data_IF_817772677652
#
_entry.id   IF_817772677652
#
_cell.length_a   1.000
_cell.length_b   1.000
_cell.length_c   1.000
_cell.angle_alpha   90.00
_cell.angle_beta   90.00
_cell.angle_gamma   90.00
#
_symmetry.space_group_name_H-M   'P 1'
#
loop_
_entity.id
_entity.type
_entity.pdbx_description
1 polymer ?
#
# COMPACT_ATOMS: atom_id res chain seq x y z
N UNK A 1 -4.89 -36.55 -30.08
CA UNK A 1 -4.27 -36.30 -28.61
C UNK A 1 -3.00 -36.27 -28.57
N UNK A 2 -3.43 -34.73 -28.45
CA UNK A 2 -1.70 -33.92 -28.80
C UNK A 2 -0.65 -34.13 -27.21
N UNK A 3 0.34 -34.29 -27.82
CA UNK A 3 1.85 -34.50 -26.40
C UNK A 3 1.25 -33.21 -25.62
N UNK A 4 1.27 -33.26 -24.32
CA UNK A 4 1.59 -32.40 -23.13
C UNK A 4 2.79 -31.60 -23.90
N UNK A 5 2.66 -30.48 -23.83
CA UNK A 5 3.57 -28.89 -24.16
C UNK A 5 4.42 -29.22 -23.07
N UNK A 6 5.95 -29.67 -23.61
CA UNK A 6 6.77 -28.98 -22.23
C UNK A 6 7.03 -27.74 -21.77
N UNK A 7 6.89 -27.21 -20.74
CA UNK A 7 7.19 -25.61 -20.45
C UNK A 7 8.12 -24.98 -20.54
N UNK A 8 8.66 -23.76 -22.01
CA UNK A 8 9.63 -23.62 -21.82
C UNK A 8 10.37 -22.91 -20.85
N UNK A 9 11.56 -23.19 -19.95
CA UNK A 9 12.30 -23.16 -19.09
C UNK A 9 13.46 -21.91 -19.32
N UNK A 10 12.87 -20.80 -18.53
CA UNK A 10 14.00 -19.51 -18.79
C UNK A 10 14.92 -19.48 -17.56
N UNK A 11 16.26 -19.51 -17.49
CA UNK A 11 17.04 -19.44 -16.27
C UNK A 11 17.45 -17.48 -16.58
N UNK A 12 16.99 -17.20 -15.81
CA UNK A 12 18.07 -15.82 -15.25
C UNK A 12 19.31 -15.61 -14.68
N UNK A 13 20.33 -15.79 -14.51
CA UNK A 13 21.35 -15.16 -14.17
C UNK A 13 21.92 -14.10 -13.78
N UNK A 14 21.89 -13.33 -12.55
CA UNK A 14 22.14 -11.98 -12.40
C UNK A 14 23.69 -12.10 -11.46
N UNK A 15 24.36 -10.98 -12.23
CA UNK A 15 25.67 -10.36 -11.93
C UNK A 15 25.69 -9.42 -11.63
N UNK A 16 26.85 -9.10 -10.83
CA UNK A 16 27.10 -7.57 -10.32
C UNK A 16 27.10 -6.80 -11.63
N UNK A 17 27.51 -7.60 -12.92
CA UNK A 17 27.96 -6.16 -13.99
C UNK A 17 26.98 -6.87 -15.23
N UNK A 18 26.46 -7.44 -14.92
CA UNK A 18 25.24 -8.11 -15.98
C UNK A 18 24.50 -8.89 -15.69
N UNK A 19 23.24 -8.81 -16.42
CA UNK A 19 22.34 -9.82 -16.44
C UNK A 19 22.25 -10.87 -17.61
N UNK A 20 21.97 -12.21 -17.56
CA UNK A 20 22.20 -12.85 -18.75
C UNK A 20 20.45 -14.18 -18.71
N UNK A 21 20.05 -14.17 -19.62
CA UNK A 21 18.65 -14.64 -20.01
C UNK A 21 19.32 -15.81 -21.17
N UNK A 22 19.04 -17.08 -20.41
CA UNK A 22 19.24 -18.31 -21.14
C UNK A 22 17.88 -19.22 -21.22
N UNK A 23 17.03 -19.36 -22.47
CA UNK A 23 16.03 -20.28 -22.70
C UNK A 23 16.31 -20.09 -24.03
N UNK A 24 14.66 -19.87 -25.34
CA UNK A 24 15.19 -20.16 -26.21
C UNK A 24 16.18 -19.50 -27.13
N UNK A 25 16.65 -18.71 -27.06
CA UNK A 25 18.07 -17.78 -27.35
C UNK A 25 18.64 -17.32 -25.78
N UNK A 26 19.70 -17.11 -26.05
CA UNK A 26 20.54 -16.47 -24.94
C UNK A 26 20.80 -14.91 -25.42
N UNK A 27 20.73 -14.10 -24.17
CA UNK A 27 20.61 -12.71 -24.25
C UNK A 27 21.48 -12.21 -23.20
N UNK A 28 22.57 -11.27 -23.20
CA UNK A 28 23.26 -10.63 -22.44
C UNK A 28 23.47 -9.04 -22.40
N UNK A 29 22.54 -8.65 -20.91
CA UNK A 29 22.32 -7.04 -20.67
C UNK A 29 23.01 -6.87 -19.57
N UNK A 30 24.30 -6.32 -19.95
CA UNK A 30 25.11 -5.50 -19.71
C UNK A 30 24.61 -3.64 -18.56
N UNK A 31 23.66 -3.35 -19.10
CA UNK A 31 22.78 -2.50 -19.11
C UNK A 31 21.68 -3.19 -17.50
N UNK A 32 21.65 -4.31 -17.55
CA UNK A 32 21.10 -4.80 -15.83
C UNK A 32 21.50 -5.15 -15.17
N UNK A 33 22.43 -4.55 -14.57
CA UNK A 33 23.18 -5.32 -12.88
C UNK A 33 21.80 -5.87 -12.13
N UNK A 34 22.68 -6.29 -11.25
CA UNK A 34 21.79 -7.12 -9.73
C UNK A 34 21.28 -6.11 -9.27
N UNK A 35 22.80 -4.89 -8.65
CA UNK A 35 22.44 -4.02 -8.08
C UNK A 35 20.80 -3.04 -8.99
N UNK A 36 20.59 -3.13 -9.93
CA UNK A 36 19.68 -2.18 -10.67
C UNK A 36 18.23 -2.72 -10.18
N UNK A 37 18.35 -4.06 -10.36
CA UNK A 37 17.37 -5.19 -10.12
C UNK A 37 16.54 -4.90 -8.57
N UNK A 38 17.76 -4.96 -7.59
CA UNK A 38 17.27 -4.60 -6.20
C UNK A 38 16.87 -3.00 -5.69
N UNK A 39 17.52 -2.35 -6.90
CA UNK A 39 17.09 -0.78 -6.71
C UNK A 39 15.53 -0.25 -7.54
N UNK A 40 15.60 -1.55 -8.20
CA UNK A 40 14.18 -1.33 -8.84
C UNK A 40 13.92 -0.81 -10.18
N UNK A 41 15.34 -0.35 -10.79
CA UNK A 41 14.85 0.37 -12.27
C UNK A 41 15.23 -0.20 -13.10
N UNK A 42 15.79 -1.78 -13.38
CA UNK A 42 16.06 -2.41 -14.36
C UNK A 42 15.32 -3.72 -14.25
N UNK A 43 14.42 -4.19 -13.34
CA UNK A 43 13.20 -4.66 -12.54
C UNK A 43 12.45 -4.50 -14.22
N UNK A 44 11.68 -3.92 -14.15
CA UNK A 44 11.00 -3.39 -15.81
C UNK A 44 11.20 -4.15 -16.78
N UNK A 45 13.08 -3.99 -17.50
CA UNK A 45 13.55 -4.26 -18.18
C UNK A 45 13.58 -5.58 -18.32
N UNK A 46 13.84 -6.01 -16.99
CA UNK A 46 14.24 -7.58 -17.01
C UNK A 46 13.06 -8.77 -17.33
N UNK A 47 11.83 -7.81 -16.97
CA UNK A 47 10.09 -8.70 -16.93
C UNK A 47 10.25 -8.56 -18.50
N UNK A 48 10.80 -7.30 -19.39
CA UNK A 48 10.07 -7.41 -21.05
C UNK A 48 10.94 -8.03 -20.99
N UNK A 49 12.23 -7.81 -21.10
CA UNK A 49 13.50 -9.21 -22.11
C UNK A 49 12.59 -10.50 -21.93
N UNK A 50 12.58 -10.98 -20.30
CA UNK A 50 11.85 -12.41 -20.31
C UNK A 50 10.69 -12.46 -21.14
N UNK A 51 9.53 -11.77 -21.21
CA UNK A 51 8.51 -11.86 -21.53
C UNK A 51 8.58 -11.85 -23.16
N UNK A 52 9.63 -11.22 -23.79
CA UNK A 52 10.08 -11.36 -25.41
C UNK A 52 10.66 -12.21 -25.57
N UNK A 53 11.43 -12.63 -24.56
CA UNK A 53 12.05 -13.94 -25.36
C UNK A 53 11.10 -15.32 -25.39
N UNK A 54 10.10 -15.17 -24.23
CA UNK A 54 9.52 -16.71 -23.92
C UNK A 54 7.69 -15.96 -24.72
N UNK A 55 7.45 -15.23 -25.56
CA UNK A 55 6.18 -14.40 -26.09
C UNK A 55 4.95 -15.31 -26.69
N UNK A 56 5.70 -16.62 -27.07
CA UNK A 56 5.02 -17.61 -27.34
C UNK A 56 4.50 -18.60 -26.22
N UNK A 57 4.60 -19.16 -25.26
CA UNK A 57 4.32 -19.48 -24.24
C UNK A 57 3.71 -18.45 -22.95
N UNK A 58 4.41 -17.59 -22.82
CA UNK A 58 3.82 -16.15 -21.44
C UNK A 58 2.03 -16.53 -21.62
N UNK A 59 1.97 -16.89 -20.26
CA UNK A 59 2.86 -16.81 -18.76
C UNK A 59 2.60 -17.83 -18.83
N UNK A 60 2.43 -19.12 -19.52
CA UNK A 60 3.03 -20.61 -18.79
C UNK A 60 4.13 -21.07 -19.32
N UNK A 61 5.39 -20.29 -18.93
CA UNK A 61 6.59 -20.78 -18.65
C UNK A 61 7.22 -20.97 -17.02
N UNK A 62 8.15 -21.29 -16.76
CA UNK A 62 9.14 -21.70 -15.72
C UNK A 62 10.10 -20.86 -15.75
N UNK A 63 10.71 -19.92 -14.92
CA UNK A 63 11.63 -18.81 -14.59
C UNK A 63 12.08 -19.69 -13.40
N UNK A 64 13.72 -19.37 -13.96
CA UNK A 64 15.10 -20.02 -12.55
C UNK A 64 16.06 -18.99 -12.65
N UNK A 65 15.66 -18.19 -10.99
CA UNK A 65 16.34 -17.72 -10.83
C UNK A 65 18.03 -17.56 -10.31
N UNK A 66 19.12 -17.23 -10.87
CA UNK A 66 20.03 -17.58 -10.11
C UNK A 66 21.12 -16.19 -10.21
N UNK A 67 20.62 -15.94 -8.76
CA UNK A 67 21.23 -14.53 -8.27
C UNK A 67 21.12 -14.24 -7.17
N UNK A 68 22.10 -13.41 -5.92
CA UNK A 68 22.41 -13.07 -4.65
C UNK A 68 20.84 -13.35 -4.53
N UNK A 69 20.63 -13.61 -2.96
CA UNK A 69 19.07 -13.40 -2.06
C UNK A 69 18.33 -12.03 -2.61
N UNK A 70 18.69 -11.02 -2.50
CA UNK A 70 17.94 -9.67 -2.27
C UNK A 70 17.96 -9.43 -3.90
N UNK A 71 18.20 -9.96 -5.02
CA UNK A 71 17.60 -9.89 -6.53
C UNK A 71 16.84 -10.71 -6.56
N UNK A 72 17.17 -12.13 -6.30
CA UNK A 72 16.58 -13.28 -6.29
C UNK A 72 14.53 -13.49 -5.37
N UNK A 73 14.67 -12.55 -4.91
CA UNK A 73 13.24 -12.19 -3.84
C UNK A 73 12.30 -11.25 -4.61
N UNK A 74 13.31 -10.39 -5.12
CA UNK A 74 12.42 -9.01 -5.97
C UNK A 74 12.39 -9.71 -7.00
N UNK A 75 12.90 -10.66 -8.19
CA UNK A 75 12.72 -11.09 -8.94
C UNK A 75 11.42 -12.39 -8.95
N UNK A 76 11.62 -13.38 -7.87
CA UNK A 76 10.63 -13.85 -7.69
C UNK A 76 9.35 -13.51 -7.17
N UNK A 77 8.73 -12.47 -6.04
CA UNK A 77 7.90 -12.16 -6.09
C UNK A 77 7.41 -11.06 -7.53
N UNK A 78 8.28 -10.48 -8.34
CA UNK A 78 7.84 -9.72 -9.94
C UNK A 78 7.24 -10.58 -10.58
N UNK A 79 7.85 -11.52 -10.71
CA UNK A 79 7.27 -12.80 -11.60
C UNK A 79 5.88 -13.42 -11.40
N UNK A 80 6.07 -13.86 -9.83
CA UNK A 80 4.78 -14.09 -9.31
C UNK A 80 3.97 -13.80 -9.55
N UNK A 81 3.70 -12.35 -9.30
CA UNK A 81 2.88 -11.36 -9.50
C UNK A 81 2.34 -11.18 -10.71
N UNK A 82 3.21 -11.18 -11.76
CA UNK A 82 2.75 -11.23 -13.09
C UNK A 82 1.93 -12.46 -13.36
N UNK A 83 1.90 -13.37 -12.94
CA UNK A 83 1.27 -14.67 -13.22
C UNK A 83 2.58 -16.17 -13.83
N UNK A 84 3.50 -15.65 -13.85
CA UNK A 84 4.45 -16.42 -14.24
C UNK A 84 4.93 -17.95 -12.90
N UNK A 85 5.45 -18.44 -12.71
CA UNK A 85 5.80 -19.37 -12.17
C UNK A 85 7.90 -19.30 -12.25
N UNK A 86 8.13 -18.64 -10.91
CA UNK A 86 9.64 -18.04 -10.93
C UNK A 86 9.76 -18.86 -9.66
N UNK A 87 10.87 -19.29 -9.58
CA UNK A 87 12.21 -20.04 -8.49
C UNK A 87 13.19 -19.80 -8.46
N UNK A 88 13.81 -20.41 -7.20
CA UNK A 88 15.47 -19.40 -7.32
C UNK A 88 16.46 -20.85 -7.69
N UNK A 89 17.45 -20.67 -8.03
CA UNK A 89 17.62 -22.21 -8.72
C UNK A 89 18.50 -23.32 -7.89
N UNK A 90 18.68 -22.97 -6.34
CA UNK A 90 18.64 -23.99 -5.73
C UNK A 90 17.51 -24.50 -5.38
N UNK A 91 15.62 -23.94 -5.16
CA UNK A 91 15.03 -24.90 -5.36
C UNK A 91 15.21 -25.96 -6.59
N UNK A 92 15.98 -26.09 -7.79
CA UNK A 92 15.89 -27.10 -8.61
C UNK A 92 17.34 -28.06 -8.29
N UNK A 93 17.87 -28.07 -7.38
CA UNK A 93 18.65 -28.89 -6.37
C UNK A 93 18.06 -30.52 -6.05
N UNK A 94 18.27 -31.13 -6.94
CA UNK A 94 17.57 -32.37 -6.47
C UNK A 94 18.49 -32.36 -5.10
N UNK A 95 17.24 -32.41 -3.84
CA UNK A 95 17.67 -32.93 -2.42
C UNK A 95 17.99 -34.05 -2.50
N UNK A 96 19.26 -34.75 -2.79
CA UNK A 96 19.32 -36.54 -1.98
C UNK A 96 18.26 -36.36 -1.11
N UNK A 97 17.14 -37.58 -1.60
CA UNK A 97 16.67 -38.03 -0.67
C UNK A 97 17.44 -38.02 0.32
N UNK A 98 17.53 -38.41 1.34
CA UNK A 98 18.04 -38.96 2.53
C UNK A 98 17.65 -40.71 2.33
N UNK A 99 19.06 -41.07 1.99
CA UNK A 99 18.44 -42.70 1.11
C UNK A 99 18.28 -43.17 2.61
N UNK A 100 16.91 -43.51 3.39
CA UNK A 100 16.74 -44.48 4.39
C UNK A 100 17.13 -45.75 4.08
N UNK A 101 18.03 -45.83 5.17
CA UNK A 101 18.68 -47.16 5.34
C UNK A 101 16.83 -48.22 4.94
N UNK A 102 16.76 -48.63 4.69
CA UNK A 102 15.70 -50.08 4.43
C UNK A 102 16.15 -50.66 5.70
N UNK A 103 15.34 -51.14 6.19
CA UNK A 103 15.15 -52.33 7.66
C UNK A 103 14.91 -51.27 9.00
N UNK A 104 14.11 -50.88 9.14
CA UNK A 104 12.82 -51.29 10.27
C UNK A 104 11.70 -51.41 9.99
N UNK A 105 11.14 -52.73 9.73
CA UNK A 105 9.70 -52.85 9.35
C UNK A 105 8.84 -52.19 10.45
N UNK A 106 7.98 -51.43 10.17
CA UNK A 106 6.86 -50.73 11.13
C UNK A 106 5.37 -51.28 10.76
N UNK A 107 5.79 -52.61 10.76
CA UNK A 107 3.71 -53.23 10.46
C UNK A 107 2.69 -52.35 11.18
N UNK A 108 2.32 -51.58 9.86
CA UNK A 108 0.96 -50.71 9.84
C UNK A 108 -0.77 -51.66 10.00
N UNK A 109 -0.17 -51.81 11.24
CA UNK A 109 -2.17 -52.84 11.76
C UNK A 109 -3.13 -51.68 11.96
N UNK A 110 -3.78 -51.41 10.35
CA UNK A 110 -5.01 -50.93 10.51
C UNK A 110 -6.46 -51.38 11.16
N UNK A 111 -7.01 -50.77 11.92
CA UNK A 111 -8.02 -51.14 12.84
C UNK A 111 -9.11 -50.54 11.84
N UNK A 112 -10.32 -51.70 11.30
CA UNK A 112 -11.24 -51.08 10.95
C UNK A 112 -12.63 -50.96 11.83
N UNK A 113 -13.67 -50.01 11.71
CA UNK A 113 -14.62 -49.19 12.34
C UNK A 113 -15.54 -50.04 13.09
N UNK A 114 -15.68 -50.53 14.09
CA UNK A 114 -16.51 -50.59 15.05
C UNK A 114 -16.89 -49.71 15.88
N UNK A 115 -18.28 -49.14 16.38
CA UNK A 115 -19.21 -49.30 17.31
C UNK A 115 -18.40 -49.02 19.06
N UNK A 116 -18.65 -48.19 19.79
CA UNK A 116 -18.53 -48.69 21.69
C UNK A 116 -18.13 -46.99 22.45
N UNK A 117 -19.42 -47.17 23.21
CA UNK A 117 -19.49 -46.37 23.92
C UNK A 117 -18.19 -46.25 25.29
N UNK A 118 -17.80 -44.70 25.78
CA UNK A 118 -17.86 -44.14 27.15
C UNK A 118 -16.05 -44.82 27.85
N UNK A 119 -14.83 -43.84 28.10
CA UNK A 119 -14.71 -43.54 29.07
C UNK A 119 -13.46 -42.19 28.70
N UNK A 120 -13.76 -41.26 29.85
CA UNK A 120 -12.76 -40.06 29.43
C UNK A 120 -11.66 -40.87 30.54
N UNK A 121 -10.77 -40.19 30.42
CA UNK A 121 -9.38 -39.78 30.88
C UNK A 121 -8.75 -38.70 30.50
N UNK A 122 -8.97 -37.51 31.62
CA UNK A 122 -8.64 -36.96 32.66
C UNK A 122 -7.21 -36.23 32.43
N UNK A 123 -7.06 -35.05 32.26
CA UNK A 123 -5.95 -34.57 32.49
C UNK A 123 -5.42 -33.15 31.29
N UNK A 124 -6.72 -32.01 30.93
CA UNK A 124 -6.51 -31.35 30.71
C UNK A 124 -6.20 -30.09 31.28
N UNK A 125 -5.07 -29.80 31.84
CA UNK A 125 -4.38 -28.33 32.41
C UNK A 125 -5.37 -27.19 31.82
N UNK A 126 -6.67 -26.76 31.99
CA UNK A 126 -6.72 -25.52 31.64
C UNK A 126 -6.02 -24.12 32.53
N UNK A 127 -5.30 -23.56 31.65
CA UNK A 127 -4.51 -22.24 31.31
C UNK A 127 -5.82 -21.53 32.07
N UNK A 128 -5.05 -20.85 33.50
CA UNK A 128 -5.85 -19.32 33.80
C UNK A 128 -6.55 -18.60 32.75
N UNK A 129 -6.25 -18.42 31.72
CA UNK A 129 -6.62 -18.06 30.73
C UNK A 129 -7.99 -18.44 30.62
N UNK A 130 -8.49 -19.03 29.99
CA UNK A 130 -9.51 -19.83 29.62
C UNK A 130 -10.62 -19.31 30.30
N UNK A 131 -10.57 -19.37 31.56
CA UNK A 131 -11.83 -19.05 32.85
C UNK A 131 -11.97 -17.44 32.58
N UNK A 132 -11.17 -16.85 32.23
CA UNK A 132 -11.71 -15.45 31.67
C UNK A 132 -12.62 -14.96 30.95
N UNK A 133 -11.89 -15.87 29.67
CA UNK A 133 -12.71 -16.21 28.29
C UNK A 133 -14.31 -16.16 28.51
N UNK A 134 -14.45 -17.54 29.34
CA UNK A 134 -15.84 -18.21 29.19
C UNK A 134 -16.80 -16.61 30.42
N UNK A 135 -16.08 -16.79 31.17
CA UNK A 135 -16.95 -15.50 32.40
C UNK A 135 -17.22 -14.25 31.13
N UNK A 136 -16.22 -13.76 30.22
CA UNK A 136 -16.74 -12.47 29.42
C UNK A 136 -17.53 -13.29 28.25
N UNK A 137 -17.54 -14.37 27.80
CA UNK A 137 -18.77 -14.72 27.05
C UNK A 137 -20.15 -14.67 28.03
N UNK A 138 -20.11 -15.29 28.79
CA UNK A 138 -21.45 -15.66 29.60
C UNK A 138 -21.97 -13.77 30.16
N UNK A 139 -20.77 -13.19 30.13
CA UNK A 139 -21.40 -11.33 30.74
C UNK A 139 -22.03 -11.19 29.58
N UNK A 140 -20.91 -11.19 28.51
CA UNK A 140 -22.28 -10.58 27.30
C UNK A 140 -23.34 -11.38 26.73
N UNK A 141 -23.30 -12.71 26.94
CA UNK A 141 -24.66 -13.35 27.08
C UNK A 141 -25.84 -12.88 27.86
N UNK A 142 -25.52 -12.75 28.97
CA UNK A 142 -26.47 -12.08 30.17
C UNK A 142 -26.52 -10.54 30.18
N UNK A 143 -25.41 -9.65 29.04
CA UNK A 143 -25.87 -8.30 28.85
C UNK A 143 -26.56 -8.32 27.56
N UNK A 144 -26.66 -9.28 26.70
CA UNK A 144 -27.80 -9.09 25.64
C UNK A 144 -28.91 -9.72 25.88
N UNK A 145 -29.40 -9.70 27.06
CA UNK A 145 -30.70 -10.27 27.58
C UNK A 145 -31.83 -9.34 28.09
N UNK A 146 -31.18 -7.98 28.78
CA UNK A 146 -31.60 -6.95 29.28
C UNK A 146 -31.74 -5.46 28.19
N UNK A 147 -31.97 -5.55 27.42
CA UNK A 147 -32.24 -4.27 26.09
C UNK A 147 -33.65 -4.59 25.86
N UNK A 148 -34.71 -5.16 25.59
CA UNK A 148 -35.85 -4.84 25.18
C UNK A 148 -36.41 -4.09 27.07
N UNK A 149 -36.70 -3.05 27.43
CA UNK A 149 -37.80 -2.07 27.15
C UNK A 149 -38.14 -1.11 26.93
N UNK A 150 -39.10 -0.54 26.80
CA UNK A 150 -40.21 0.41 25.86
C UNK A 150 -40.53 1.69 26.60
N UNK A 151 -40.14 2.65 26.70
CA UNK A 151 -40.84 3.85 27.03
C UNK A 151 -41.63 5.23 26.22
N UNK A 152 -42.50 5.35 26.29
CA UNK A 152 -43.14 6.63 24.73
C UNK A 152 -42.67 7.82 25.21
N UNK A 153 -43.21 8.45 23.75
CA UNK A 153 -42.70 10.08 23.99
C UNK A 153 -43.56 10.95 24.96
N UNK A 154 -43.56 12.68 24.95
CA UNK A 154 -44.79 13.29 24.21
C UNK A 154 -44.07 14.25 23.48
N UNK A 155 -45.26 14.28 22.87
CA UNK A 155 -45.10 15.82 21.90
C UNK A 155 -45.48 17.16 22.82
N UNK A 156 -44.44 18.30 22.42
CA UNK A 156 -45.09 19.49 22.58
C UNK A 156 -44.44 20.46 21.50
N UNK A 157 -45.97 20.82 21.52
CA UNK A 157 -46.20 21.98 20.17
C UNK A 157 -45.26 23.30 19.81
N UNK A 158 -45.40 23.40 18.30
CA UNK A 158 -45.28 24.60 18.13
C UNK A 158 -46.28 25.92 18.84
N UNK A 159 -46.12 27.08 18.73
CA UNK A 159 -46.57 28.07 17.61
C UNK A 159 -45.48 29.22 17.15
N UNK A 160 -45.64 29.49 15.79
CA UNK A 160 -45.71 30.77 14.88
C UNK A 160 -45.18 32.05 15.19
N UNK A 161 -44.24 32.08 13.91
CA UNK A 161 -44.00 33.47 12.94
C UNK A 161 -43.42 34.60 13.64
N UNK A 162 -42.39 34.93 12.74
CA UNK A 162 -41.96 35.92 11.67
C UNK A 162 -41.93 37.67 12.21
N UNK A 163 -40.78 37.47 12.27
CA UNK A 163 -40.28 39.16 11.82
C UNK A 163 -38.73 39.63 11.40
N UNK A 164 -38.77 40.48 10.05
CA UNK A 164 -37.26 40.69 9.17
C UNK A 164 -38.06 42.38 9.03
N UNK A 165 -37.44 43.61 9.07
CA UNK A 165 -36.28 43.95 8.84
C UNK A 165 -35.96 44.89 9.53
N UNK A 166 -34.72 46.15 9.58
CA UNK A 166 -33.94 46.76 9.13
C UNK A 166 -32.29 47.31 9.33
N UNK A 167 -31.87 47.04 8.20
CA UNK A 167 -30.42 47.43 8.40
C UNK A 167 -30.24 49.16 8.50
N UNK A 168 -28.78 49.58 9.59
CA UNK A 168 -28.64 50.74 9.46
C UNK A 168 -26.47 50.69 8.70
N UNK A 169 -26.40 51.35 7.94
CA UNK A 169 -24.88 51.43 7.23
C UNK A 169 -23.72 51.36 7.97
N UNK A 170 -23.00 50.71 7.98
CA UNK A 170 -21.56 50.61 8.51
C UNK A 170 -20.89 51.35 7.14
N UNK A 171 -20.33 52.72 7.33
CA UNK A 171 -19.51 53.40 6.98
C UNK A 171 -18.22 52.83 6.53
N UNK A 172 -18.18 51.83 5.88
CA UNK A 172 -16.62 50.74 5.54
C UNK A 172 -15.75 51.94 4.82
N UNK A 173 -15.00 53.04 4.67
CA UNK A 173 -13.66 53.42 4.77
C UNK A 173 -12.85 52.41 3.78
N UNK A 174 -13.11 52.75 2.39
CA UNK A 174 -12.72 52.18 1.06
C UNK A 174 -11.27 52.37 1.71
N UNK A 175 -10.44 51.28 2.10
CA UNK A 175 -9.44 50.80 2.02
C UNK A 175 -9.41 50.13 0.78
N UNK A 176 -8.95 50.83 0.01
CA UNK A 176 -7.91 51.45 -1.51
C UNK A 176 -7.19 49.92 -1.39
N UNK A 177 -7.36 48.20 -1.00
CA UNK A 177 -6.38 47.34 -1.58
C UNK A 177 -5.80 47.25 -2.48
N UNK A 178 -4.82 47.70 -2.97
CA UNK A 178 -3.80 47.24 -4.01
C UNK A 178 -4.23 45.95 -4.00
N UNK A 179 -4.96 44.85 -4.69
CA UNK A 179 -4.75 43.88 -4.69
C UNK A 179 -3.45 43.09 -5.75
N UNK A 180 -2.55 42.89 -5.31
CA UNK A 180 -1.19 42.26 -6.27
C UNK A 180 -2.40 40.87 -6.56
N UNK A 181 -2.40 41.02 -8.42
CA UNK A 181 -3.19 39.86 -8.67
C UNK A 181 -2.56 38.75 -7.95
N UNK A 182 -3.37 37.36 -7.75
CA UNK A 182 -2.79 36.18 -7.25
C UNK A 182 -1.63 35.34 -8.19
N UNK A 183 -0.91 35.17 -7.39
CA UNK A 183 0.46 34.44 -8.64
C UNK A 183 -0.41 33.41 -9.47
N UNK A 184 -0.38 32.98 -10.57
CA UNK A 184 -0.78 32.32 -11.11
C UNK A 184 -0.86 31.03 -10.64
N UNK A 185 -1.86 30.34 -10.62
CA UNK A 185 -2.55 29.07 -10.30
C UNK A 185 -2.87 28.37 -11.14
N UNK A 186 -2.72 26.91 -11.20
CA UNK A 186 -3.37 26.31 -12.14
C UNK A 186 -3.61 25.07 -11.79
N UNK A 187 -5.17 24.60 -12.02
CA UNK A 187 -5.84 23.57 -11.42
C UNK A 187 -5.21 22.51 -12.64
N UNK A 188 -4.91 21.06 -12.12
CA UNK A 188 -4.10 20.10 -12.62
C UNK A 188 -4.93 18.60 -12.23
N UNK A 189 -5.43 18.11 -13.43
CA UNK A 189 -6.33 17.25 -14.08
C UNK A 189 -5.65 15.51 -14.16
N UNK A 190 -5.50 14.70 -13.77
CA UNK A 190 -5.40 13.46 -14.20
C UNK A 190 -5.42 12.34 -13.45
N UNK A 191 -5.61 10.45 -14.15
CA UNK A 191 -6.19 9.83 -13.43
C UNK A 191 -7.04 10.04 -12.63
N UNK A 192 -8.43 10.60 -12.49
CA UNK A 192 -9.21 10.85 -11.58
C UNK A 192 -9.04 11.54 -10.22
N UNK A 193 -8.20 11.86 -10.56
CA UNK A 193 -7.42 12.95 -9.36
C UNK A 193 -7.52 14.63 -9.72
N UNK A 194 -8.03 15.62 -9.54
CA UNK A 194 -7.84 17.00 -9.31
C UNK A 194 -7.17 17.25 -7.81
N UNK A 195 -6.13 18.58 -8.67
CA UNK A 195 -4.94 19.68 -7.61
C UNK A 195 -5.21 20.56 -7.97
N UNK A 196 -4.80 21.83 -7.45
CA UNK A 196 -4.26 22.98 -7.89
C UNK A 196 -3.02 22.96 -6.99
N UNK A 197 -1.94 23.82 -7.97
CA UNK A 197 -0.64 23.79 -7.87
C UNK A 197 -0.14 25.37 -8.17
N UNK A 198 1.46 25.82 -8.19
CA UNK A 198 1.98 27.31 -8.64
C UNK A 198 1.82 26.87 -10.18
N UNK A 199 1.74 28.17 -10.60
CA UNK A 199 1.81 27.75 -12.13
C UNK A 199 2.95 27.02 -12.77
N UNK A 200 3.08 27.14 -13.46
CA UNK A 200 4.11 26.23 -14.33
C UNK A 200 4.25 24.68 -13.66
N UNK A 201 3.27 23.94 -12.78
CA UNK A 201 3.56 22.70 -12.79
C UNK A 201 2.38 21.77 -13.53
N UNK A 202 2.69 20.46 -13.67
CA UNK A 202 2.51 19.85 -14.43
C UNK A 202 2.41 18.09 -14.00
N UNK A 203 1.30 17.30 -14.00
CA UNK A 203 0.98 16.33 -13.42
C UNK A 203 1.87 14.98 -14.30
N UNK A 204 2.71 14.20 -13.94
CA UNK A 204 3.25 12.77 -14.24
C UNK A 204 2.96 12.01 -13.99
N UNK A 205 2.83 11.06 -14.58
CA UNK A 205 2.78 9.32 -14.37
C UNK A 205 3.83 8.89 -14.16
N UNK A 206 4.34 8.55 -13.01
CA UNK A 206 6.15 7.97 -12.92
C UNK A 206 5.70 7.03 -11.61
N UNK A 207 7.09 6.32 -11.89
CA UNK A 207 7.00 5.33 -10.61
C UNK A 207 6.33 4.71 -9.66
N UNK A 208 4.70 4.54 -11.06
CA UNK A 208 3.84 4.07 -10.08
C UNK A 208 2.98 4.55 -9.44
N UNK A 209 3.22 6.09 -9.40
CA UNK A 209 2.16 7.16 -8.74
C UNK A 209 2.36 8.28 -9.28
N UNK A 210 1.28 8.77 -9.18
CA UNK A 210 1.01 10.32 -9.55
C UNK A 210 2.09 11.49 -9.24
N UNK A 211 2.33 12.51 -9.84
CA UNK A 211 3.71 13.29 -9.35
C UNK A 211 3.31 15.00 -9.84
N UNK A 212 3.72 15.68 -9.37
CA UNK A 212 3.09 17.12 -9.43
C UNK A 212 4.59 17.84 -9.91
N UNK A 213 5.12 18.19 -10.98
CA UNK A 213 6.58 18.86 -11.11
C UNK A 213 6.69 20.33 -11.35
N UNK A 214 7.13 21.07 -11.11
CA UNK A 214 7.54 22.25 -11.27
C UNK A 214 8.80 22.88 -12.29
N UNK A 215 8.94 24.07 -11.96
CA UNK A 215 10.37 24.89 -12.39
C UNK A 215 11.10 24.25 -11.46
N UNK A 216 10.85 24.15 -10.17
CA UNK A 216 12.15 23.82 -8.88
C UNK A 216 12.79 22.22 -9.43
N UNK A 217 13.56 21.73 -9.98
CA UNK A 217 13.92 20.43 -9.96
C UNK A 217 14.12 20.07 -8.60
N UNK A 218 14.27 20.54 -7.51
CA UNK A 218 14.51 20.10 -6.38
C UNK A 218 13.06 19.58 -5.72
N UNK A 219 12.05 20.02 -5.91
CA UNK A 219 11.13 19.79 -5.63
C UNK A 219 10.05 19.07 -6.83
N UNK A 220 9.14 17.57 -5.66
CA UNK A 220 8.17 17.03 -6.59
C UNK A 220 7.01 16.72 -5.27
N UNK A 221 6.26 16.54 -5.82
CA UNK A 221 4.75 16.47 -4.87
C UNK A 221 4.02 15.40 -5.60
N UNK A 222 4.76 14.00 -4.63
CA UNK A 222 3.49 12.78 -5.11
C UNK A 222 2.02 12.88 -4.24
N UNK A 223 0.90 12.37 -5.53
CA UNK A 223 -0.30 12.21 -5.09
C UNK A 223 -0.66 10.87 -5.55
N UNK A 224 -1.63 10.35 -4.29
CA UNK A 224 -2.21 9.22 -4.75
C UNK A 224 -3.75 9.00 -4.24
N UNK A 225 -4.72 8.69 -4.33
CA UNK A 225 -6.11 8.37 -4.00
C UNK A 225 -6.59 6.63 -3.89
N UNK A 226 -5.65 6.18 -2.72
CA UNK A 226 -6.12 4.48 -3.08
C UNK A 226 -7.06 4.50 -2.73
N UNK A 227 -7.80 2.87 -2.92
CA UNK A 227 -9.71 3.00 -2.64
C UNK A 227 -9.70 2.06 -1.41
N UNK A 228 -9.95 1.83 0.21
CA UNK A 228 -10.23 1.44 0.83
C UNK A 228 -11.55 -0.03 0.65
N UNK A 229 -11.91 0.41 -0.19
CA UNK A 229 -13.02 -0.91 -0.02
C UNK A 229 -13.61 -0.09 0.93
N UNK A 230 -14.15 -1.94 1.84
CA UNK A 230 -14.76 -1.86 2.90
C UNK A 230 -14.28 -1.76 4.59
N UNK A 231 -13.15 -1.48 4.06
CA UNK A 231 -12.23 -1.73 5.39
C UNK A 231 -12.44 0.07 6.03
N UNK A 232 -12.91 0.20 7.33
CA UNK A 232 -12.94 1.32 7.79
C UNK A 232 -11.92 2.21 7.78
N UNK A 233 -11.71 3.66 8.09
CA UNK A 233 -10.97 4.48 7.88
C UNK A 233 -10.15 4.68 8.98
N UNK A 234 -10.39 4.40 10.35
CA UNK A 234 -9.80 4.16 11.45
C UNK A 234 -8.79 2.62 11.65
N UNK A 235 -9.07 1.63 10.85
CA UNK A 235 -8.19 0.64 11.34
C UNK A 235 -6.99 0.84 10.14
N UNK A 236 -7.44 1.51 8.46
CA UNK A 236 -6.70 2.05 7.41
C UNK A 236 -5.48 2.76 8.28
N UNK A 237 -6.10 3.79 8.64
CA UNK A 237 -4.93 4.58 9.70
C UNK A 237 -4.33 4.08 10.76
N UNK A 238 -4.49 3.03 11.73
CA UNK A 238 -4.01 2.48 12.33
C UNK A 238 -2.69 1.67 12.04
N UNK A 239 -2.99 1.26 10.79
CA UNK A 239 -2.35 0.25 10.29
C UNK A 239 -0.77 1.03 9.45
N UNK A 240 -1.30 2.43 8.89
CA UNK A 240 -0.42 3.31 8.65
C UNK A 240 0.67 3.92 9.74
N UNK A 241 -0.10 4.54 11.13
CA UNK A 241 0.47 4.42 12.47
C UNK A 241 1.68 3.73 12.81
N UNK A 242 1.16 1.98 12.76
CA UNK A 242 2.37 0.95 12.99
C UNK A 242 3.03 1.11 11.93
N UNK A 243 2.60 1.09 10.69
CA UNK A 243 3.94 1.13 9.45
C UNK A 243 5.25 1.89 10.28
N UNK A 244 4.67 3.60 10.02
CA UNK A 244 5.44 4.64 10.56
C UNK A 244 6.07 4.17 12.23
N UNK A 245 5.21 3.53 12.81
CA UNK A 245 6.36 3.37 14.01
C UNK A 245 7.24 2.10 14.21
N UNK A 246 7.08 1.64 13.40
CA UNK A 246 8.14 0.32 12.78
C UNK A 246 9.28 0.54 11.86
N UNK A 247 9.05 1.19 10.61
CA UNK A 247 10.04 1.52 9.80
C UNK A 247 11.06 2.51 10.54
N UNK A 248 12.54 2.48 10.79
CA UNK A 248 13.44 3.37 11.27
C UNK A 248 13.71 4.40 10.12
N UNK A 249 13.17 4.17 8.82
CA UNK A 249 13.58 5.49 8.16
C UNK A 249 12.19 6.39 8.15
N UNK A 250 10.90 6.19 8.97
CA UNK A 250 10.04 7.01 9.37
C UNK A 250 9.95 7.97 10.09
N UNK A 251 9.69 8.94 10.11
CA UNK A 251 9.43 9.78 11.56
C UNK A 251 8.62 10.74 11.99
N UNK A 252 7.52 9.88 13.21
CA UNK A 252 6.34 10.62 12.91
C UNK A 252 6.18 12.26 13.69
N UNK A 253 5.26 13.18 12.82
CA UNK A 253 5.38 14.82 13.17
C UNK A 253 3.90 14.18 13.75
N UNK A 254 3.67 16.09 14.29
CA UNK A 254 2.44 16.08 14.90
C UNK A 254 1.38 16.09 13.97
N UNK A 255 -0.03 15.94 13.84
CA UNK A 255 -0.82 15.64 12.60
C UNK A 255 -1.15 16.70 12.49
N UNK A 256 -1.92 16.97 11.45
CA UNK A 256 -2.29 18.28 10.65
C UNK A 256 -3.59 18.05 10.28
N UNK A 257 -4.56 19.36 10.77
CA UNK A 257 -5.58 19.45 9.97
C UNK A 257 -5.53 20.05 8.76
N UNK A 258 -6.47 19.07 7.61
CA UNK A 258 -6.57 19.77 6.21
C UNK A 258 -7.69 21.10 6.37
N UNK A 259 -7.57 21.01 4.90
CA UNK A 259 -8.50 22.26 4.64
C UNK A 259 -9.92 21.99 4.59
N UNK A 260 -10.35 20.73 4.77
CA UNK A 260 -11.99 20.22 5.18
C UNK A 260 -12.05 19.95 6.29
N UNK A 261 -11.25 20.36 7.73
CA UNK A 261 -11.02 19.86 9.12
C UNK A 261 -10.83 18.22 9.40
N UNK A 262 -10.21 17.35 8.22
CA UNK A 262 -10.22 16.54 8.86
C UNK A 262 -8.75 16.10 9.30
N UNK A 263 -8.34 15.28 9.63
CA UNK A 263 -7.02 15.16 10.75
C UNK A 263 -6.29 14.18 10.01
N UNK A 264 -5.05 14.71 9.22
CA UNK A 264 -4.21 13.94 8.47
C UNK A 264 -2.98 13.43 9.41
N UNK A 265 -2.87 12.17 9.13
CA UNK A 265 -1.23 11.35 9.78
C UNK A 265 -0.02 12.26 8.97
N UNK A 266 0.73 12.62 9.45
CA UNK A 266 1.88 13.36 9.01
C UNK A 266 3.30 12.84 9.72
N UNK A 267 4.24 12.44 8.53
CA UNK A 267 5.35 11.70 9.14
C UNK A 267 6.72 12.41 8.25
N UNK A 268 7.67 12.64 8.29
CA UNK A 268 8.67 12.00 7.38
C UNK A 268 9.22 11.24 7.04
N UNK A 269 10.08 10.90 6.02
CA UNK A 269 10.60 9.77 5.46
C UNK A 269 12.16 10.48 5.00
N UNK A 270 12.89 9.20 5.60
CA UNK A 270 14.55 9.49 5.19
C UNK A 270 14.86 8.56 3.89
N UNK A 271 14.77 8.74 2.63
CA UNK A 271 15.51 7.91 1.40
C UNK A 271 16.69 7.44 1.82
N UNK A 272 17.82 7.99 3.02
CA UNK A 272 19.42 7.72 2.94
C UNK A 272 20.11 8.32 2.07
N UNK A 273 19.79 9.56 1.08
CA UNK A 273 20.34 10.08 -0.09
C UNK A 273 20.50 11.61 0.13
N UNK A 274 20.21 12.26 1.37
CA UNK A 274 19.99 13.17 1.86
C UNK A 274 18.35 14.06 1.57
N UNK A 275 17.92 13.79 0.70
CA UNK A 275 16.67 14.00 0.69
C UNK A 275 15.85 13.71 1.18
N UNK A 276 14.64 14.45 1.51
CA UNK A 276 13.29 13.87 2.54
C UNK A 276 12.06 14.13 1.87
N UNK A 277 11.11 13.57 2.30
CA UNK A 277 9.52 13.32 2.38
C UNK A 277 8.85 13.55 3.37
N UNK A 278 8.33 15.12 3.68
CA UNK A 278 6.96 15.18 4.65
C UNK A 278 5.66 14.46 3.76
N UNK A 279 5.28 13.56 4.41
CA UNK A 279 3.99 12.60 3.93
C UNK A 279 2.64 13.22 4.42
N UNK A 280 1.84 12.99 4.21
CA UNK A 280 0.45 13.61 4.61
C UNK A 280 -0.57 12.73 3.91
N UNK A 281 -1.49 12.00 5.00
CA UNK A 281 -2.04 10.93 4.78
C UNK A 281 -3.75 10.96 5.36
N UNK A 282 -4.81 10.75 4.88
CA UNK A 282 -6.13 11.22 5.53
C UNK A 282 -7.13 9.87 4.47
N UNK A 283 -8.17 9.28 5.50
CA UNK A 283 -8.92 8.65 4.72
C UNK A 283 -10.60 9.43 4.62
N UNK A 284 -10.43 10.00 3.12
CA UNK A 284 -11.86 10.59 2.99
C UNK A 284 -13.01 9.96 1.63
N UNK A 285 -14.40 10.10 1.56
CA UNK A 285 -15.19 9.39 0.14
C UNK A 285 -14.72 8.36 -0.03
N UNK A 286 -13.94 7.11 0.39
CA UNK A 286 -13.91 6.47 0.48
C UNK A 286 -12.57 5.52 0.00
N UNK A 287 -11.79 6.50 0.00
CA UNK A 287 -10.10 6.63 -0.49
C UNK A 287 -9.31 6.85 0.64
N UNK A 288 -8.02 6.31 0.67
CA UNK A 288 -6.42 7.00 1.18
C UNK A 288 -6.07 7.63 0.18
N UNK A 289 -6.19 9.23 0.89
CA UNK A 289 -5.37 10.19 -0.24
C UNK A 289 -4.14 10.42 0.83
N UNK A 290 -2.81 10.51 -0.20
CA UNK A 290 -1.37 10.35 -0.07
C UNK A 290 -1.14 11.52 -0.57
N UNK A 291 -0.09 12.60 0.37
CA UNK A 291 0.16 13.75 -0.72
C UNK A 291 1.86 13.74 0.25
N UNK A 292 2.82 13.62 -1.03
CA UNK A 292 4.49 13.07 -0.53
C UNK A 292 5.33 14.40 -0.66
N UNK A 293 5.77 15.24 -0.35
CA UNK A 293 6.27 16.59 -0.52
C UNK A 293 8.22 16.55 -0.41
N UNK A 294 8.58 15.75 -1.50
CA UNK A 294 9.91 15.25 -1.54
C UNK A 294 11.10 16.56 -2.03
N UNK A 295 11.84 16.89 -1.30
CA UNK A 295 12.61 17.70 -1.48
C UNK A 295 14.35 17.35 -1.22
N UNK A 296 14.99 17.88 -2.30
CA UNK A 296 16.64 16.90 -2.33
C UNK A 296 16.70 17.72 -1.08
N UNK A 297 16.98 18.39 -0.62
CA UNK A 297 17.74 19.18 0.89
C UNK A 297 16.65 19.49 2.06
N UNK A 298 16.39 19.95 2.85
CA UNK A 298 15.45 20.52 3.65
C UNK A 298 14.72 21.58 2.91
N UNK A 299 13.07 21.55 2.90
CA UNK A 299 12.49 22.13 2.74
C UNK A 299 12.91 23.91 2.35
N UNK A 300 12.52 24.40 1.42
CA UNK A 300 12.32 25.81 1.35
C UNK A 300 11.00 26.31 1.82
N UNK A 301 10.85 27.69 1.91
CA UNK A 301 9.53 28.14 2.37
C UNK A 301 8.76 28.46 1.09
N UNK A 302 8.84 28.41 -0.42
CA UNK A 302 8.18 28.26 -1.37
C UNK A 302 7.84 26.70 -1.57
N UNK A 303 8.36 25.99 -1.50
CA UNK A 303 8.15 24.45 -1.84
C UNK A 303 7.64 24.19 -0.96
N UNK A 304 7.57 24.28 0.51
CA UNK A 304 6.28 24.09 1.76
C UNK A 304 5.36 24.42 1.36
N UNK A 305 4.94 26.23 0.69
CA UNK A 305 3.69 26.92 0.15
C UNK A 305 3.44 25.87 -1.15
N UNK A 306 4.40 25.38 -2.15
CA UNK A 306 3.37 24.96 -3.06
C UNK A 306 2.91 23.56 -2.58
N UNK A 307 3.53 22.77 -1.87
CA UNK A 307 3.20 21.78 -1.19
C UNK A 307 1.68 21.87 -0.37
N UNK A 308 1.67 22.68 0.30
CA UNK A 308 0.47 23.48 0.61
C UNK A 308 -0.57 23.23 -0.12
N UNK A 309 -0.73 24.10 -1.34
CA UNK A 309 -1.64 24.18 -2.34
C UNK A 309 -2.36 22.59 -2.80
N UNK A 310 -1.12 21.65 -2.68
CA UNK A 310 -1.17 20.59 -3.45
C UNK A 310 -2.75 19.77 -2.94
N UNK A 311 -1.64 19.95 -1.11
CA UNK A 311 -2.40 19.42 -0.08
C UNK A 311 -3.94 19.85 0.22
N UNK A 312 -4.56 21.11 0.57
CA UNK A 312 -5.17 21.42 0.61
C UNK A 312 -6.43 21.35 0.09
N UNK A 313 -6.03 20.97 -1.86
CA UNK A 313 -7.04 21.03 -2.89
C UNK A 313 -7.20 19.54 -3.25
N UNK A 314 -6.25 18.75 -3.11
CA UNK A 314 -6.32 17.39 -3.48
C UNK A 314 -8.08 16.36 -3.50
N UNK A 315 -8.34 16.22 -4.43
CA UNK A 315 -10.04 16.01 -5.02
C UNK A 315 -10.11 14.75 -5.45
N UNK A 316 -11.18 14.10 -5.43
CA UNK A 316 -11.44 12.91 -6.86
C UNK A 316 -11.78 13.85 -7.65
N UNK A 317 -11.80 13.76 -9.35
CA UNK A 317 -12.44 14.01 -10.45
C UNK A 317 -13.88 13.04 -9.99
N UNK A 318 -15.38 13.37 -10.06
CA UNK A 318 -16.20 12.57 -10.72
C UNK A 318 -16.76 11.61 -9.29
N UNK A 319 -16.61 12.68 -8.27
CA UNK A 319 -17.84 12.26 -7.11
C UNK A 319 -19.12 12.86 -7.07
#
# INVERSE_FOLDING_TARGET
>A
MSAPAVPVTLTITVLDSATIFEGPDTVYRYDLPGTGIVDGWALPAVLDQARELCHLQWPEVEIVIDADESATEVLTHSFLNKGVAAYPSEALRETPLPMVKEEEELTVIRPTSDSGRHRLPGGAVISPFHGVVAAVVIAIGCLSWWALDSGPVPVVAEPVAEAVPPALPHDGEQATSISMPPPPQVILEHAGLRVSAPGGFRLEDRDGGLMALGEDPALRIHLAADPVYSVPAAAVLARVDEIITHDDSLHPLDPQRGAHGQEMTRYREDPGDGSGVVWHTWVDSGHQFSVGCHSRAEATIPQEAACRMALDSLELTGG
#
